data_IF_662494298229
#
_entry.id   IF_662494298229
#
_cell.length_a   1.000
_cell.length_b   1.000
_cell.length_c   1.000
_cell.angle_alpha   90.00
_cell.angle_beta   90.00
_cell.angle_gamma   90.00
#
_symmetry.space_group_name_H-M   'P 1'
#
loop_
_entity.id
_entity.type
_entity.pdbx_description
1 polymer ?
#
# COMPACT_ATOMS: atom_id res chain seq x y z
N UNK A 1 9.87 -8.35 16.13
CA UNK A 1 10.83 -9.51 16.00
C UNK A 1 10.56 -10.33 16.91
N UNK A 2 9.24 -11.10 16.30
CA UNK A 2 8.46 -12.14 16.98
C UNK A 2 7.69 -12.81 16.08
N UNK A 3 7.71 -13.18 14.82
CA UNK A 3 7.32 -13.41 14.01
C UNK A 3 8.13 -14.71 13.30
N UNK A 4 8.53 -15.33 14.29
CA UNK A 4 9.39 -16.65 13.29
C UNK A 4 9.03 -17.69 14.35
N UNK A 5 7.96 -17.71 15.54
CA UNK A 5 8.03 -18.88 16.35
C UNK A 5 7.18 -19.55 15.41
N UNK A 6 7.94 -20.70 15.22
CA UNK A 6 6.98 -21.70 14.47
C UNK A 6 5.63 -22.17 14.32
N UNK A 7 5.31 -22.11 13.11
CA UNK A 7 3.75 -22.38 12.97
C UNK A 7 3.42 -23.86 13.42
N UNK A 8 4.38 -25.26 13.66
CA UNK A 8 4.15 -25.94 14.22
C UNK A 8 3.81 -26.61 15.64
N UNK A 9 3.66 -25.43 16.45
CA UNK A 9 3.62 -25.50 17.72
C UNK A 9 2.42 -25.16 18.25
N UNK A 10 1.44 -24.93 17.70
CA UNK A 10 0.42 -23.96 18.44
C UNK A 10 -0.96 -25.04 18.19
N UNK A 11 -1.32 -25.07 19.63
CA UNK A 11 -2.37 -26.25 19.93
C UNK A 11 -4.08 -25.43 18.86
N UNK A 12 -5.06 -26.51 19.12
CA UNK A 12 -5.55 -26.82 17.86
C UNK A 12 -6.14 -25.16 17.93
N UNK A 13 -6.84 -25.02 19.22
CA UNK A 13 -7.94 -23.92 19.72
C UNK A 13 -7.49 -22.26 19.49
N UNK A 14 -5.86 -21.80 19.38
CA UNK A 14 -4.84 -20.98 18.97
C UNK A 14 -5.07 -20.88 17.44
N UNK A 15 -4.92 -21.33 16.64
CA UNK A 15 -4.69 -21.67 15.49
C UNK A 15 -5.66 -20.44 14.44
N UNK A 16 -7.00 -20.00 14.84
CA UNK A 16 -7.89 -18.99 14.37
C UNK A 16 -7.15 -17.47 14.71
N UNK A 17 -7.03 -17.55 16.16
CA UNK A 17 -6.35 -16.18 16.73
C UNK A 17 -4.92 -16.10 15.85
N UNK A 18 -3.96 -16.77 15.69
CA UNK A 18 -2.55 -17.08 15.17
C UNK A 18 -2.92 -16.21 13.41
N UNK A 19 -3.65 -17.04 12.81
CA UNK A 19 -4.31 -16.84 11.57
C UNK A 19 -5.00 -14.96 11.39
N UNK A 20 -6.01 -14.36 12.37
CA UNK A 20 -6.19 -13.10 12.64
C UNK A 20 -4.97 -12.26 12.93
N UNK A 21 -3.95 -12.94 13.71
CA UNK A 21 -2.78 -11.58 13.72
C UNK A 21 -1.87 -12.04 12.90
N UNK A 22 -1.30 -13.07 12.40
CA UNK A 22 -0.87 -13.10 10.88
C UNK A 22 -1.61 -11.89 9.76
N UNK A 23 -3.05 -12.34 9.47
CA UNK A 23 -3.61 -11.31 8.75
C UNK A 23 -3.54 -9.59 8.98
N UNK A 24 -3.78 -9.87 10.36
CA UNK A 24 -3.55 -8.32 10.87
C UNK A 24 -1.95 -7.33 10.56
N UNK A 25 -0.82 -8.22 10.49
CA UNK A 25 0.72 -7.79 10.28
C UNK A 25 0.70 -7.95 9.14
N UNK A 26 -0.01 -8.50 7.79
CA UNK A 26 0.00 -8.90 7.16
C UNK A 26 -0.25 -7.25 6.03
N UNK A 27 -2.08 -6.96 6.36
CA UNK A 27 -2.29 -6.48 6.07
C UNK A 27 -1.44 -5.17 6.46
N UNK A 28 -0.81 -4.44 7.95
CA UNK A 28 -0.27 -3.72 8.55
C UNK A 28 1.18 -3.87 7.32
N UNK A 29 1.39 -4.71 7.27
CA UNK A 29 3.20 -4.78 6.59
C UNK A 29 3.02 -3.92 5.19
N UNK A 30 1.60 -4.29 4.20
CA UNK A 30 1.30 -3.96 3.17
C UNK A 30 1.08 -2.23 3.29
N UNK A 31 0.24 -2.08 4.15
CA UNK A 31 -0.39 -0.30 3.84
C UNK A 31 1.09 0.03 4.69
N UNK A 32 1.99 -0.30 4.71
CA UNK A 32 3.31 0.31 5.41
C UNK A 32 3.82 0.61 4.05
N UNK A 33 4.19 -0.43 3.02
CA UNK A 33 4.95 -0.60 1.99
C UNK A 33 4.26 0.68 0.58
N UNK A 34 2.92 0.06 1.13
CA UNK A 34 1.82 1.01 0.06
C UNK A 34 1.83 2.72 0.20
N UNK A 35 1.79 3.20 1.66
CA UNK A 35 2.78 4.44 1.67
C UNK A 35 3.88 4.57 1.49
N UNK A 36 5.11 4.09 1.47
CA UNK A 36 6.17 3.91 1.44
C UNK A 36 6.31 4.71 -0.56
N UNK A 37 6.01 3.71 -0.79
CA UNK A 37 5.55 3.95 -2.63
C UNK A 37 4.89 4.57 -2.85
N UNK A 38 3.93 5.15 -2.26
CA UNK A 38 3.17 6.54 -2.52
C UNK A 38 3.70 7.60 -2.65
N UNK A 39 5.28 7.79 -1.79
CA UNK A 39 5.81 9.31 -1.30
C UNK A 39 6.54 9.18 -2.17
N UNK A 40 7.15 7.93 -2.80
CA UNK A 40 7.68 7.93 -4.53
C UNK A 40 7.18 8.96 -5.50
N UNK A 41 5.85 8.85 -5.30
CA UNK A 41 4.87 9.50 -6.31
C UNK A 41 5.37 10.70 -6.40
N UNK A 42 5.75 11.63 -4.97
CA UNK A 42 6.36 13.13 -5.51
C UNK A 42 7.58 13.24 -5.58
N UNK A 43 8.34 11.96 -6.08
CA UNK A 43 10.02 12.47 -6.65
C UNK A 43 9.90 13.22 -8.07
N UNK A 44 10.97 13.79 -8.66
CA UNK A 44 11.19 14.11 -9.49
C UNK A 44 10.80 13.29 -10.61
N UNK A 45 9.85 13.14 -11.92
CA UNK A 45 10.03 12.13 -12.50
C UNK A 45 9.91 12.38 -13.80
N UNK A 46 9.47 12.08 -14.88
CA UNK A 46 9.12 12.22 -16.24
C UNK A 46 7.88 11.69 -16.48
N UNK A 47 6.93 12.82 -16.67
CA UNK A 47 5.47 12.92 -16.42
C UNK A 47 4.80 11.48 -16.94
N UNK A 48 5.08 10.86 -18.32
CA UNK A 48 5.09 9.18 -18.23
C UNK A 48 5.23 8.69 -17.46
N UNK A 49 6.65 8.35 -17.09
CA UNK A 49 7.10 7.54 -16.47
C UNK A 49 6.10 7.80 -14.65
N UNK A 50 5.92 9.22 -14.12
CA UNK A 50 4.85 9.56 -13.04
C UNK A 50 3.62 8.31 -13.63
N UNK A 51 2.56 8.78 -14.49
CA UNK A 51 1.60 7.89 -14.98
C UNK A 51 1.47 6.57 -15.16
N UNK A 52 2.75 5.83 -15.75
CA UNK A 52 2.91 4.44 -15.20
C UNK A 52 2.83 4.11 -13.63
N UNK A 53 4.04 4.63 -12.97
CA UNK A 53 4.23 4.18 -11.59
C UNK A 53 2.95 4.59 -11.37
N UNK A 54 1.66 5.59 -11.23
CA UNK A 54 0.72 5.96 -10.50
C UNK A 54 -0.34 4.93 -10.49
N UNK A 55 -0.40 4.62 -12.27
CA UNK A 55 -1.04 3.40 -12.50
C UNK A 55 -1.10 2.23 -11.83
N UNK A 56 0.41 1.40 -11.61
CA UNK A 56 0.83 0.27 -11.35
C UNK A 56 0.42 0.07 -9.61
N UNK A 57 0.73 1.49 -9.04
CA UNK A 57 0.33 1.97 -7.73
C UNK A 57 -1.08 2.18 -7.22
N UNK A 58 -1.88 2.27 -8.02
CA UNK A 58 -3.84 2.11 -8.17
C UNK A 58 -4.02 0.27 -7.71
N UNK A 59 -3.58 -0.42 -9.30
CA UNK A 59 -3.30 -1.66 -9.60
C UNK A 59 -2.89 -2.96 -8.39
N UNK A 60 -1.92 -2.08 -7.16
CA UNK A 60 -1.68 -2.68 -6.22
C UNK A 60 -2.40 -2.37 -4.91
N UNK A 61 -3.13 -1.48 -4.87
CA UNK A 61 -3.82 -0.87 -3.96
C UNK A 61 -5.52 -1.96 -4.42
N UNK A 62 -5.94 -1.45 -5.35
CA UNK A 62 -6.94 -2.52 -5.70
C UNK A 62 -6.76 -4.64 -5.61
N UNK A 63 -5.54 -4.38 -5.32
CA UNK A 63 -5.30 -6.11 -5.54
C UNK A 63 -5.01 -6.47 -4.16
N UNK A 64 -4.66 -5.25 -3.57
CA UNK A 64 -4.26 -5.71 -1.74
C UNK A 64 -5.61 -5.97 -1.15
N UNK A 65 -6.42 -6.66 -1.13
CA UNK A 65 -7.54 -7.00 -0.33
C UNK A 65 -8.11 -6.32 0.79
N UNK A 66 -7.07 -4.92 1.13
CA UNK A 66 -7.38 -4.14 1.89
C UNK A 66 -8.68 -3.26 1.49
N UNK A 67 -9.53 -3.19 1.85
CA UNK A 67 -10.73 -2.37 1.80
C UNK A 67 -10.32 -0.48 2.11
N UNK A 68 -9.76 -0.34 3.31
CA UNK A 68 -9.06 0.70 3.62
C UNK A 68 -8.24 1.31 2.99
N UNK A 69 -7.57 0.74 2.36
CA UNK A 69 -6.60 1.01 1.16
C UNK A 69 -7.14 1.24 -0.17
N UNK A 70 -8.31 0.32 -0.54
CA UNK A 70 -8.53 0.17 -1.73
C UNK A 70 -9.55 1.31 -1.95
N UNK A 71 -10.24 2.08 -1.24
CA UNK A 71 -11.13 3.27 -0.95
C UNK A 71 -10.67 4.31 -1.00
N UNK A 72 -9.37 4.19 0.10
CA UNK A 72 -8.45 5.64 -0.27
C UNK A 72 -7.84 5.79 -1.45
N UNK A 73 -7.48 4.67 -2.47
CA UNK A 73 -6.97 4.83 -3.33
C UNK A 73 -7.96 5.59 -4.83
N UNK A 74 -9.10 4.75 -4.83
CA UNK A 74 -10.35 5.39 -5.56
C UNK A 74 -10.42 6.49 -5.27
N UNK A 75 -10.86 7.28 -3.78
CA UNK A 75 -10.23 8.60 -3.76
C UNK A 75 -9.42 9.50 -4.08
N UNK A 76 -7.80 8.87 -3.78
CA UNK A 76 -7.06 9.47 -4.41
C UNK A 76 -7.07 9.79 -6.13
N UNK A 77 -7.68 8.40 -6.82
CA UNK A 77 -7.82 8.68 -8.46
C UNK A 77 -8.10 9.76 -8.92
N UNK A 78 -8.74 10.64 -8.60
CA UNK A 78 -9.65 12.26 -9.28
C UNK A 78 -9.14 12.81 -9.14
N UNK A 79 -7.87 13.21 -8.03
CA UNK A 79 -6.80 14.20 -7.90
C UNK A 79 -5.85 14.05 -8.70
N UNK A 80 -5.42 12.87 -9.47
CA UNK A 80 -4.03 12.92 -10.15
C UNK A 80 -3.42 13.82 -10.96
N UNK A 81 -4.23 14.55 -11.78
CA UNK A 81 -4.09 15.23 -12.37
C UNK A 81 -3.24 16.64 -11.40
N UNK A 82 -3.98 16.87 -10.53
CA UNK A 82 -3.07 18.19 -9.72
C UNK A 82 -2.03 18.09 -8.93
N UNK A 83 -1.97 16.42 -8.56
CA UNK A 83 -0.52 15.44 -8.00
C UNK A 83 0.32 15.85 -9.11
N UNK A 84 0.40 15.22 -10.08
CA UNK A 84 1.10 15.48 -11.36
C UNK A 84 2.07 16.69 -11.76
N UNK A 85 0.69 17.96 -11.91
CA UNK A 85 0.77 19.25 -11.41
C UNK A 85 1.95 19.83 -10.81
N UNK A 86 2.00 19.37 -9.41
CA UNK A 86 2.15 19.54 -8.27
C UNK A 86 4.17 19.19 -8.58
N UNK A 87 4.31 17.92 -9.05
CA UNK A 87 5.48 17.12 -9.28
C UNK A 87 6.26 17.93 -10.12
N UNK A 88 5.57 18.15 -11.48
CA UNK A 88 6.27 18.67 -12.90
C UNK A 88 6.71 20.08 -12.51
N UNK A 89 5.87 21.30 -11.70
CA UNK A 89 6.23 22.52 -11.30
C UNK A 89 6.23 23.01 -9.62
N UNK A 90 7.29 22.15 -8.81
CA UNK A 90 7.09 22.38 -7.35
C UNK A 90 7.34 24.19 -7.35
N UNK A 91 6.19 24.40 -6.76
CA UNK A 91 6.48 26.08 -5.91
C UNK A 91 7.20 26.25 -5.11
N UNK A 92 8.24 26.81 -5.23
CA UNK A 92 8.99 27.43 -4.25
C UNK A 92 8.76 28.63 -3.08
#
# INVERSE_FOLDING_TARGET
WLLLRNPENVPEEQRPKLEELLAANKALMTTYIMKASLKELWQPSGAWQWRCRWKTWLRMAAESEIESLSRFARRLKTYWRGILARVRWPMH
#
